data_IF_658435396622
#
_entry.id   IF_658435396622
#
_cell.length_a   1.000
_cell.length_b   1.000
_cell.length_c   1.000
_cell.angle_alpha   90.00
_cell.angle_beta   90.00
_cell.angle_gamma   90.00
#
_symmetry.space_group_name_H-M   'P 1'
#
loop_
_entity.id
_entity.type
_entity.pdbx_description
1 polymer ?
#
# COMPACT_ATOMS: atom_id res chain seq x y z
N UNK A 1 -12.52 -1.45 12.02
CA UNK A 1 -12.21 -1.05 10.66
C UNK A 1 -11.23 -1.86 10.29
N UNK A 2 -11.08 -2.39 8.99
CA UNK A 2 -10.75 -3.03 8.25
C UNK A 2 -9.73 -2.25 7.66
N UNK A 3 -8.70 -2.12 7.63
CA UNK A 3 -7.43 -1.81 7.21
C UNK A 3 -6.47 -2.67 6.43
N UNK A 4 -6.33 -2.35 5.21
CA UNK A 4 -5.42 -3.29 3.80
C UNK A 4 -4.07 -2.60 3.89
N UNK A 5 -3.08 -3.25 3.95
CA UNK A 5 -2.27 -2.67 3.53
C UNK A 5 -1.57 -3.26 2.32
N UNK A 6 -1.19 -2.36 1.04
CA UNK A 6 -0.36 -2.89 0.36
C UNK A 6 0.87 -2.65 0.55
N UNK A 7 1.38 -3.75 0.40
CA UNK A 7 3.07 -3.28 0.69
C UNK A 7 3.71 -3.42 -0.73
N UNK A 8 4.32 -2.68 -1.54
CA UNK A 8 5.15 -2.56 -2.45
C UNK A 8 6.49 -2.69 -2.16
N UNK A 9 7.25 -2.98 -1.31
CA UNK A 9 8.12 -3.35 -1.22
C UNK A 9 9.05 -4.64 -2.20
N UNK A 10 9.51 -4.93 -2.83
CA UNK A 10 10.34 -6.55 -3.53
C UNK A 10 10.87 -7.14 -2.53
N UNK A 11 10.95 -7.14 -1.20
CA UNK A 11 11.91 -7.53 0.01
C UNK A 11 11.30 -8.89 0.66
N UNK A 12 9.79 -8.53 0.69
CA UNK A 12 9.03 -9.58 1.51
C UNK A 12 9.38 -8.85 3.06
N UNK A 13 9.08 -9.92 3.75
CA UNK A 13 9.50 -10.03 5.28
C UNK A 13 10.80 -9.30 5.52
N UNK A 14 11.59 -8.88 4.73
CA UNK A 14 12.73 -8.46 5.16
C UNK A 14 12.12 -6.77 4.69
N UNK A 15 11.47 -6.44 4.44
CA UNK A 15 10.93 -5.01 4.15
C UNK A 15 10.77 -4.27 5.63
N UNK A 16 11.79 -3.34 5.50
CA UNK A 16 11.51 -2.08 6.71
C UNK A 16 10.34 -2.07 6.14
N UNK A 17 9.49 -0.92 5.55
CA UNK A 17 8.22 -0.94 5.52
C UNK A 17 7.13 -1.74 5.87
N UNK A 18 7.81 -2.88 6.01
CA UNK A 18 6.59 -3.99 6.31
C UNK A 18 6.72 -3.96 8.08
N UNK A 19 7.78 -3.54 8.42
CA UNK A 19 7.81 -3.80 9.91
C UNK A 19 7.61 -2.24 10.55
N UNK A 20 7.33 -1.57 9.57
CA UNK A 20 6.93 -0.05 10.29
C UNK A 20 4.86 -0.21 9.94
N UNK A 21 4.45 -1.07 9.07
CA UNK A 21 3.30 -0.95 9.37
C UNK A 21 2.60 -1.78 10.21
N UNK A 22 3.48 -3.63 10.22
CA UNK A 22 3.08 -4.44 11.57
C UNK A 22 3.47 -3.60 13.15
N UNK A 23 4.37 -2.42 12.92
CA UNK A 23 4.30 -1.34 14.36
C UNK A 23 3.05 -0.81 14.34
N UNK A 24 2.27 -0.37 13.31
CA UNK A 24 1.20 0.52 12.95
C UNK A 24 -0.21 -0.35 13.22
N UNK A 25 0.01 -1.99 12.98
CA UNK A 25 -0.89 -2.77 13.83
C UNK A 25 -0.64 -2.66 15.28
N UNK A 26 0.27 -3.28 15.85
CA UNK A 26 0.41 -3.31 17.41
C UNK A 26 -0.08 -1.90 18.17
N UNK A 27 0.29 -0.53 17.33
CA UNK A 27 -0.21 0.66 18.18
C UNK A 27 -1.50 0.59 18.19
N UNK A 28 -2.26 -0.12 16.87
CA UNK A 28 -3.85 0.32 16.42
C UNK A 28 -4.78 -0.63 16.66
N UNK A 29 -4.74 -2.06 17.71
CA UNK A 29 -4.97 -3.17 17.95
C UNK A 29 -6.24 -3.13 17.87
N UNK A 30 -7.34 -2.10 18.02
CA UNK A 30 -8.52 -1.77 17.72
C UNK A 30 -8.90 -1.92 16.25
N UNK A 31 -8.02 -1.82 15.38
CA UNK A 31 -8.36 -2.10 13.95
C UNK A 31 -7.88 -3.60 13.54
N UNK A 32 -8.72 -4.05 12.40
CA UNK A 32 -8.34 -5.25 11.36
C UNK A 32 -7.10 -4.80 10.53
N UNK A 33 -5.90 -5.67 10.79
CA UNK A 33 -5.03 -5.18 9.80
C UNK A 33 -5.02 -6.47 8.59
N UNK A 34 -4.89 -5.93 7.74
CA UNK A 34 -4.37 -7.02 6.47
C UNK A 34 -3.26 -6.50 5.82
N UNK A 35 -2.32 -7.56 5.73
CA UNK A 35 -1.40 -7.46 4.50
C UNK A 35 -1.40 -8.14 3.45
N UNK A 36 -1.18 -7.12 2.42
CA UNK A 36 -0.79 -7.99 1.09
C UNK A 36 0.60 -7.54 0.29
N UNK A 37 1.30 -7.99 -0.04
CA UNK A 37 2.44 -8.26 -0.54
C UNK A 37 2.69 -8.02 -1.80
N UNK A 38 1.82 -6.93 -2.34
CA UNK A 38 1.91 -6.75 -3.87
C UNK A 38 3.07 -6.42 -4.81
N UNK A 39 4.23 -6.15 -4.05
CA UNK A 39 5.74 -6.12 -4.40
C UNK A 39 6.13 -6.95 -4.75
N UNK A 40 5.70 -7.56 -3.66
CA UNK A 40 6.83 -9.32 -4.00
C UNK A 40 6.14 -10.05 -4.92
N UNK A 41 4.55 -10.17 -4.88
CA UNK A 41 3.73 -11.22 -5.17
C UNK A 41 3.57 -10.56 -6.90
N UNK A 42 3.74 -9.60 -7.48
CA UNK A 42 3.19 -8.79 -8.50
C UNK A 42 3.44 -9.79 -9.64
N UNK A 43 4.16 -10.71 -10.22
CA UNK A 43 4.19 -11.47 -11.06
C UNK A 43 3.41 -12.87 -11.11
N UNK A 44 2.44 -13.09 -9.98
CA UNK A 44 1.25 -14.23 -9.44
C UNK A 44 -0.17 -12.93 -9.50
N UNK A 45 0.13 -11.87 -9.01
CA UNK A 45 -1.30 -11.21 -9.45
C UNK A 45 -1.47 -10.42 -10.82
N UNK A 46 -0.44 -10.50 -11.79
CA UNK A 46 -0.78 -10.45 -13.02
C UNK A 46 -1.64 -11.41 -13.67
N UNK A 47 -1.52 -13.08 -13.52
CA UNK A 47 -2.23 -13.81 -13.06
C UNK A 47 -3.43 -14.05 -12.68
N UNK A 48 -3.93 -13.59 -11.69
CA UNK A 48 -4.90 -13.54 -10.81
C UNK A 48 -4.88 -12.49 -9.81
N UNK A 49 -5.96 -11.43 -10.40
CA UNK A 49 -5.97 -10.22 -9.10
C UNK A 49 -7.09 -10.84 -7.92
N UNK A 50 -8.14 -11.21 -8.28
CA UNK A 50 -9.03 -11.69 -7.70
C UNK A 50 -9.42 -11.10 -6.28
N UNK A 51 -8.19 -12.40 -5.47
CA UNK A 51 -7.82 -12.10 -4.19
C UNK A 51 -7.65 -10.63 -3.66
N UNK A 52 -6.54 -9.33 -4.81
CA UNK A 52 -6.49 -8.37 -4.06
C UNK A 52 -8.01 -7.85 -4.62
N UNK A 53 -8.64 -7.66 -5.43
CA UNK A 53 -10.38 -7.01 -5.81
C UNK A 53 -10.93 -7.25 -4.51
N UNK A 54 -11.10 -8.21 -3.51
CA UNK A 54 -11.76 -8.57 -2.84
C UNK A 54 -11.21 -8.12 -1.73
N UNK A 55 -10.34 -7.82 -1.45
CA UNK A 55 -10.00 -7.33 -0.24
C UNK A 55 -9.61 -5.61 -0.65
N UNK A 56 -9.43 -4.88 -1.45
CA UNK A 56 -9.61 -3.63 -1.77
C UNK A 56 -11.33 -2.99 -1.28
N UNK A 57 -12.22 -3.96 -1.61
CA UNK A 57 -13.36 -3.91 -1.72
C UNK A 57 -14.30 -4.34 -0.34
N UNK A 58 -13.37 -5.40 0.41
CA UNK A 58 -13.95 -5.03 1.82
C UNK A 58 -12.83 -4.08 2.92
N UNK A 59 -12.13 -3.16 2.49
CA UNK A 59 -11.31 -2.45 3.04
C UNK A 59 -11.78 -1.09 3.69
N UNK A 60 -11.99 -0.72 4.49
CA UNK A 60 -12.60 0.40 5.19
C UNK A 60 -11.36 1.91 5.33
N UNK A 61 -10.56 1.01 4.98
CA UNK A 61 -9.07 2.61 4.92
C UNK A 61 -7.72 1.27 4.16
N UNK A 62 -6.77 1.85 3.27
CA UNK A 62 -5.89 1.61 2.47
C UNK A 62 -4.70 2.27 2.59
N UNK A 63 -3.80 0.97 2.99
CA UNK A 63 -2.52 1.80 3.02
C UNK A 63 -1.37 1.20 2.24
N UNK A 64 -1.00 2.42 1.02
CA UNK A 64 0.21 2.33 0.12
C UNK A 64 1.43 1.94 1.34
N UNK A 65 2.07 1.03 1.55
CA UNK A 65 3.65 0.98 2.29
C UNK A 65 4.69 0.21 1.40
N UNK A 66 5.63 1.64 0.86
CA UNK A 66 6.68 1.35 -0.03
C UNK A 66 7.88 1.70 0.02
N UNK A 67 9.12 1.06 0.06
CA UNK A 67 10.29 2.00 -0.08
C UNK A 67 10.91 2.80 -1.15
N UNK A 68 11.37 3.75 -0.43
CA UNK A 68 11.83 4.71 -2.32
C UNK A 68 12.96 4.31 -2.97
N UNK A 69 13.01 3.85 -4.28
CA UNK A 69 14.65 3.64 -4.25
C UNK A 69 14.63 4.35 -5.70
N UNK A 70 15.53 5.13 -5.53
CA UNK A 70 16.31 6.07 -6.10
C UNK A 70 15.15 7.51 -6.32
N UNK A 71 14.07 7.88 -5.32
CA UNK A 71 13.28 8.67 -5.80
C UNK A 71 11.90 8.44 -6.29
N UNK A 72 12.08 6.97 -6.98
CA UNK A 72 10.88 6.63 -7.01
C UNK A 72 10.40 5.43 -6.35
N UNK A 73 8.75 5.10 -6.53
CA UNK A 73 8.37 3.52 -6.32
C UNK A 73 8.64 2.83 -6.75
N UNK A 74 8.93 1.39 -6.30
CA UNK A 74 9.21 0.06 -7.08
C UNK A 74 8.55 0.01 -7.84
N UNK A 75 8.91 -0.20 -9.41
CA UNK A 75 8.60 -1.06 -10.38
C UNK A 75 7.63 -2.07 -10.06
N UNK A 76 7.31 -2.74 -9.27
CA UNK A 76 6.62 -3.46 -9.39
C UNK A 76 5.25 -3.06 -8.72
N UNK A 77 5.29 -2.05 -7.81
CA UNK A 77 4.15 -0.80 -7.34
C UNK A 77 3.54 -0.08 -8.51
N UNK A 78 4.63 0.47 -9.18
CA UNK A 78 3.76 0.94 -10.63
C UNK A 78 2.56 -0.20 -11.57
N UNK A 79 3.49 -2.01 -11.63
CA UNK A 79 2.97 -2.53 -12.27
C UNK A 79 1.10 -2.51 -11.79
N UNK A 80 1.66 -3.08 -10.44
CA UNK A 80 0.39 -2.85 -9.64
C UNK A 80 -0.76 -2.11 -9.53
N UNK A 81 -0.37 -0.76 -9.76
CA UNK A 81 -1.22 0.11 -9.97
C UNK A 81 -2.05 -0.10 -11.66
N UNK A 82 -1.40 -0.33 -12.44
CA UNK A 82 -1.76 -0.73 -13.74
C UNK A 82 -2.79 -2.06 -13.50
N UNK A 83 -2.71 -2.81 -13.29
CA UNK A 83 -3.62 -4.07 -12.56
C UNK A 83 -4.84 -3.23 -12.34
N UNK A 84 -4.30 -2.72 -10.67
CA UNK A 84 -5.53 -1.96 -10.44
C UNK A 84 -6.60 -0.87 -10.90
N UNK A 85 -5.92 -0.38 -12.27
CA UNK A 85 -6.71 0.45 -13.00
C UNK A 85 -7.43 -0.46 -13.83
N UNK A 86 -6.95 -1.44 -14.30
CA UNK A 86 -7.45 -2.53 -15.40
C UNK A 86 -8.89 -2.64 -15.07
N UNK A 87 -8.49 -3.33 -13.11
CA UNK A 87 -9.65 -3.61 -12.92
C UNK A 87 -10.93 -2.93 -12.60
N UNK A 88 -10.89 -1.80 -12.71
CA UNK A 88 -12.08 -0.53 -12.22
C UNK A 88 -12.25 -0.07 -11.36
N UNK A 89 -11.50 -0.84 -10.08
CA UNK A 89 -11.38 -0.40 -8.35
C UNK A 89 -11.02 0.86 -8.52
N UNK A 90 -10.09 1.63 -9.56
CA UNK A 90 -9.81 2.83 -9.46
C UNK A 90 -10.88 3.99 -9.71
N UNK A 91 -11.65 3.73 -10.30
CA UNK A 91 -12.83 5.09 -10.73
C UNK A 91 -13.96 4.85 -9.52
N UNK A 92 -13.62 4.62 -8.45
CA UNK A 92 -14.72 5.08 -7.46
C UNK A 92 -14.11 5.90 -7.05
N UNK A 93 -15.04 7.22 -6.39
CA UNK A 93 -14.63 8.53 -6.23
C UNK A 93 -13.65 8.44 -4.96
N UNK A 94 -13.51 7.26 -3.95
CA UNK A 94 -13.16 7.30 -3.07
C UNK A 94 -11.52 6.39 -2.91
N UNK A 95 -11.06 5.98 -3.98
CA UNK A 95 -10.10 5.81 -4.55
C UNK A 95 -8.86 6.75 -4.69
N UNK A 96 -9.42 7.63 -5.55
CA UNK A 96 -8.47 8.68 -6.21
C UNK A 96 -7.69 9.63 -5.22
N UNK A 97 -6.29 8.89 -5.49
CA UNK A 97 -5.41 9.86 -4.45
C UNK A 97 -4.09 9.71 -5.71
N UNK A 98 -3.93 11.43 -5.47
CA UNK A 98 -2.98 12.45 -6.36
C UNK A 98 -1.65 11.60 -6.67
N UNK A 99 -0.92 10.86 -7.03
CA UNK A 99 0.56 10.65 -7.13
C UNK A 99 1.20 11.90 -7.70
N UNK A 100 0.77 12.88 -6.60
CA UNK A 100 2.28 13.68 -7.06
C UNK A 100 2.63 14.57 -6.09
N UNK A 101 4.34 14.05 -6.07
CA UNK A 101 5.05 14.72 -4.72
C UNK A 101 5.14 16.45 -5.49
N UNK A 102 5.03 17.54 -4.56
CA UNK A 102 5.90 17.86 -2.95
C UNK A 102 5.15 18.22 -2.05
N UNK A 103 5.85 17.80 -1.12
CA UNK A 103 5.24 18.76 0.21
C UNK A 103 4.24 18.04 1.01
N UNK A 104 4.56 18.15 2.09
CA UNK A 104 3.12 18.28 3.32
C UNK A 104 2.58 16.72 3.72
N UNK A 105 3.71 16.27 4.47
CA UNK A 105 3.25 15.90 6.04
C UNK A 105 4.39 15.06 6.10
N UNK A 106 5.47 15.76 7.47
CA UNK A 106 6.50 14.74 7.97
C UNK A 106 5.62 14.29 9.24
N UNK A 107 5.29 13.67 9.37
CA UNK A 107 5.81 12.92 10.64
C UNK A 107 6.95 12.79 11.07
N UNK A 108 7.73 13.18 12.07
CA UNK A 108 9.38 13.44 12.31
C UNK A 108 9.59 12.20 13.20
N UNK A 109 9.50 11.02 12.54
CA UNK A 109 10.49 9.69 12.86
C UNK A 109 11.72 9.98 12.34
N UNK A 110 13.17 9.77 12.92
CA UNK A 110 14.53 9.81 12.58
C UNK A 110 14.36 8.23 11.22
N UNK A 111 15.50 8.44 10.40
CA UNK A 111 15.76 7.45 9.83
C UNK A 111 15.18 7.16 8.50
N UNK A 112 15.43 7.94 7.66
CA UNK A 112 15.44 7.74 6.16
C UNK A 112 14.50 6.59 5.65
N UNK A 113 14.03 6.85 4.38
CA UNK A 113 14.17 6.49 3.02
C UNK A 113 12.33 5.67 3.22
N UNK A 114 11.80 5.56 4.59
CA UNK A 114 10.16 5.24 4.45
C UNK A 114 9.08 6.13 4.23
N UNK A 115 7.89 5.62 3.00
CA UNK A 115 7.09 6.29 2.87
C UNK A 115 5.60 5.36 3.17
N UNK A 116 4.65 6.17 4.09
CA UNK A 116 3.44 5.56 4.44
C UNK A 116 2.27 6.64 4.09
N UNK A 117 1.44 6.13 2.81
CA UNK A 117 0.69 6.86 2.28
C UNK A 117 -0.86 6.36 3.19
N UNK A 118 -1.65 6.89 3.76
CA UNK A 118 -2.51 5.98 3.93
C UNK A 118 -4.00 6.78 3.69
N UNK A 119 -5.68 6.28 3.55
CA UNK A 119 -6.41 7.02 2.64
C UNK A 119 -7.35 6.19 3.22
N UNK A 120 -8.52 7.33 4.11
CA UNK A 120 -9.32 6.85 4.59
C UNK A 120 -10.52 7.14 3.33
N UNK A 121 -11.31 6.01 3.89
CA UNK A 121 -12.81 5.81 3.08
C UNK A 121 -13.79 6.46 3.54
N UNK A 122 -14.44 7.44 3.04
CA UNK A 122 -15.84 8.14 4.21
C UNK A 122 -16.99 7.93 3.29
#
# INVERSE_FOLDING_TARGET
>A
MNVLVLNGSPKGEYSITLQTSLYLEKKFSEHRFQFLRVGQQIKSLERDFSTVSEAITNADLIIFSYPVYTFIAPSQLHRFIELLKASGLMCRENLLLRLLLPNTFTMSLPISIFRIIAMTLA
#
